data_IF_320820466358
#
_entry.id   IF_320820466358
#
_cell.length_a   1.000
_cell.length_b   1.000
_cell.length_c   1.000
_cell.angle_alpha   90.00
_cell.angle_beta   90.00
_cell.angle_gamma   90.00
#
_symmetry.space_group_name_H-M   'P 1'
#
loop_
_entity.id
_entity.type
_entity.pdbx_description
1 polymer ?
#
# COMPACT_ATOMS: atom_id res chain seq x y z
N UNK A 1 -27.72 25.73 -12.75
CA UNK A 1 -27.54 24.24 -11.14
C UNK A 1 -26.73 23.32 -11.77
N UNK A 2 -25.82 23.19 -10.71
CA UNK A 2 -24.70 22.28 -10.64
C UNK A 2 -24.70 20.49 -10.29
N UNK A 3 -25.62 20.45 -11.35
CA UNK A 3 -26.13 18.77 -10.98
C UNK A 3 -24.86 18.10 -11.34
N UNK A 4 -23.88 17.53 -10.24
CA UNK A 4 -22.61 16.86 -10.16
C UNK A 4 -23.11 15.56 -10.23
N UNK A 5 -22.43 15.01 -11.18
CA UNK A 5 -22.75 13.22 -11.43
C UNK A 5 -23.06 12.19 -10.78
N UNK A 6 -23.39 11.66 -10.65
CA UNK A 6 -24.31 10.56 -9.69
C UNK A 6 -24.68 8.62 -10.08
N UNK A 7 -23.83 8.24 -9.71
CA UNK A 7 -24.17 7.11 -10.49
C UNK A 7 -25.26 6.21 -9.34
N UNK A 8 -26.61 5.33 -10.28
CA UNK A 8 -27.69 5.19 -9.46
C UNK A 8 -27.05 3.76 -8.63
N UNK A 9 -25.85 2.85 -8.73
CA UNK A 9 -25.35 1.74 -8.00
C UNK A 9 -23.84 2.36 -7.65
N UNK A 10 -23.39 2.18 -6.72
CA UNK A 10 -22.03 2.43 -6.26
C UNK A 10 -21.03 2.46 -5.08
N UNK A 11 -20.45 2.43 -4.66
CA UNK A 11 -19.44 2.38 -3.43
C UNK A 11 -19.95 4.09 -2.38
N UNK A 12 -20.17 3.67 -1.50
CA UNK A 12 -20.04 4.93 -0.63
C UNK A 12 -18.61 5.06 -0.23
N UNK A 13 -18.79 6.52 0.19
CA UNK A 13 -17.40 7.10 0.55
C UNK A 13 -16.11 6.67 1.64
N UNK A 14 -17.18 5.94 2.52
CA UNK A 14 -16.58 5.60 3.97
C UNK A 14 -15.63 4.00 3.29
N UNK A 15 -16.98 3.31 2.47
CA UNK A 15 -16.35 2.06 1.68
C UNK A 15 -15.13 2.50 0.84
N UNK A 16 -15.43 3.17 0.36
CA UNK A 16 -13.97 3.79 -0.98
C UNK A 16 -12.58 3.89 -0.04
N UNK A 17 -12.48 5.17 0.93
CA UNK A 17 -11.83 5.11 1.51
C UNK A 17 -11.00 3.49 2.41
N UNK A 18 -11.68 2.78 2.85
CA UNK A 18 -11.24 1.50 3.22
C UNK A 18 -10.61 0.73 2.37
N UNK A 19 -10.81 0.68 1.04
CA UNK A 19 -9.92 0.35 -0.44
C UNK A 19 -9.53 0.87 -0.33
N UNK A 20 -9.03 2.16 -0.41
CA UNK A 20 -7.60 2.95 -0.84
C UNK A 20 -6.98 2.80 0.59
N UNK A 21 -7.31 2.36 1.41
CA UNK A 21 -6.71 1.94 2.84
C UNK A 21 -6.18 0.96 2.93
N UNK A 22 -6.97 -0.46 1.90
CA UNK A 22 -6.60 -1.83 2.30
C UNK A 22 -5.51 -1.84 0.34
N UNK A 23 -5.51 -1.19 -0.35
CA UNK A 23 -4.67 -1.55 -1.54
C UNK A 23 -3.48 -0.73 -1.15
N UNK A 24 -3.59 0.48 -0.58
CA UNK A 24 -2.09 1.39 0.16
C UNK A 24 -1.44 0.63 1.18
N UNK A 25 -1.66 0.04 2.30
CA UNK A 25 -1.78 -0.05 3.36
C UNK A 25 -1.58 -1.50 3.22
N UNK A 26 -0.54 -2.53 2.93
CA UNK A 26 0.43 -3.58 2.25
C UNK A 26 1.37 -3.84 2.66
N UNK A 27 1.89 -4.42 1.65
CA UNK A 27 3.43 -5.13 2.14
C UNK A 27 4.63 -3.94 1.88
N UNK A 28 4.36 -2.37 1.89
CA UNK A 28 5.00 -1.60 2.06
C UNK A 28 5.69 -1.36 3.28
N UNK A 29 4.34 -1.25 4.29
CA UNK A 29 4.13 -1.11 5.76
C UNK A 29 5.12 -2.17 6.61
N UNK A 30 5.66 -2.91 6.18
CA UNK A 30 6.43 -4.09 6.82
C UNK A 30 7.84 -3.82 6.85
N UNK A 31 8.22 -3.17 5.57
CA UNK A 31 9.48 -2.34 4.84
C UNK A 31 10.34 -1.56 5.39
N UNK A 32 9.05 -0.38 5.68
CA UNK A 32 9.12 1.29 6.46
C UNK A 32 10.34 1.20 7.62
N UNK A 33 10.23 0.35 8.79
CA UNK A 33 10.83 0.14 9.67
C UNK A 33 12.20 0.39 9.07
N UNK A 34 13.11 -0.88 8.08
CA UNK A 34 14.34 -0.43 7.51
C UNK A 34 14.74 0.82 6.68
N UNK A 35 13.59 0.49 5.90
CA UNK A 35 13.82 2.02 5.11
C UNK A 35 14.00 3.30 6.42
N UNK A 36 13.28 3.18 7.44
CA UNK A 36 13.88 4.55 8.15
C UNK A 36 14.97 4.42 9.04
N UNK A 37 15.52 3.27 9.28
CA UNK A 37 17.04 2.97 9.68
C UNK A 37 18.19 3.58 8.83
N UNK A 38 17.21 3.14 7.23
CA UNK A 38 18.60 3.64 6.48
C UNK A 38 18.60 5.23 6.61
N UNK A 39 17.04 6.01 6.58
CA UNK A 39 17.01 7.40 6.69
C UNK A 39 17.62 8.27 7.63
N UNK A 40 17.66 7.82 8.81
CA UNK A 40 17.56 8.11 9.75
C UNK A 40 16.07 8.11 10.18
N UNK A 41 15.50 8.41 12.08
CA UNK A 41 14.41 8.66 12.14
C UNK A 41 13.61 9.78 12.03
N UNK A 42 13.85 11.02 12.43
CA UNK A 42 13.66 12.14 11.90
C UNK A 42 13.44 12.85 10.41
N UNK A 43 14.70 12.22 9.57
CA UNK A 43 14.51 12.30 7.87
C UNK A 43 13.59 11.62 7.50
N UNK A 44 12.89 10.07 8.25
CA UNK A 44 12.30 9.19 7.57
C UNK A 44 10.45 9.26 7.92
N UNK A 45 10.32 10.28 9.10
CA UNK A 45 9.53 10.23 9.52
C UNK A 45 9.15 12.20 8.83
N UNK A 46 9.66 12.71 8.30
CA UNK A 46 9.61 14.39 7.25
C UNK A 46 9.74 13.10 6.14
N UNK A 47 9.82 12.54 5.63
CA UNK A 47 9.65 11.83 4.28
C UNK A 47 8.19 11.20 4.28
N UNK A 48 7.80 10.32 5.04
CA UNK A 48 6.50 9.83 5.19
C UNK A 48 5.39 10.76 5.62
N UNK A 49 5.67 11.73 6.10
CA UNK A 49 4.75 13.30 6.04
C UNK A 49 4.56 13.38 4.78
N UNK A 50 5.29 13.75 3.81
CA UNK A 50 5.68 14.72 2.60
C UNK A 50 5.49 13.32 1.92
N UNK A 51 5.50 12.39 1.96
CA UNK A 51 4.72 11.20 0.66
C UNK A 51 3.51 11.21 1.09
N UNK A 52 2.74 11.50 2.41
CA UNK A 52 1.41 11.22 2.51
C UNK A 52 0.46 12.67 2.18
N UNK A 53 1.11 13.51 2.36
CA UNK A 53 0.74 14.86 1.66
C UNK A 53 0.88 15.25 -0.02
N UNK A 54 1.93 14.46 -0.10
CA UNK A 54 1.82 14.48 -1.58
C UNK A 54 1.01 13.95 -2.24
N UNK A 55 0.98 12.30 -1.69
CA UNK A 55 -0.43 11.26 -2.65
C UNK A 55 -1.30 11.76 -2.36
N UNK A 56 -1.90 12.15 -1.53
CA UNK A 56 -3.15 12.71 -0.76
C UNK A 56 -3.39 14.29 -2.10
N UNK A 57 -2.64 15.44 -2.22
CA UNK A 57 -2.55 16.27 -3.41
C UNK A 57 -3.05 15.43 -4.75
N UNK A 58 -2.09 14.84 -5.31
CA UNK A 58 -1.69 13.79 -6.29
C UNK A 58 -2.67 13.12 -6.39
N UNK A 59 -3.82 12.41 -5.58
CA UNK A 59 -4.84 11.74 -5.91
C UNK A 59 -6.08 12.86 -5.60
N UNK A 60 -6.04 14.07 -5.29
CA UNK A 60 -6.98 15.06 -5.11
C UNK A 60 -7.36 15.44 -6.71
N UNK A 61 -5.65 15.48 -7.14
CA UNK A 61 -5.87 16.29 -8.59
C UNK A 61 -6.77 15.42 -9.79
N UNK A 62 -5.80 13.83 -9.50
CA UNK A 62 -6.65 13.10 -10.47
C UNK A 62 -8.38 12.31 -10.02
N UNK A 63 -8.86 12.85 -9.11
CA UNK A 63 -10.50 12.68 -8.63
C UNK A 63 -10.94 14.10 -9.04
N UNK A 64 -10.70 15.06 -9.24
CA UNK A 64 -10.93 16.23 -10.03
C UNK A 64 -11.21 16.37 -11.68
N UNK A 65 -9.89 15.41 -12.10
CA UNK A 65 -9.49 14.98 -13.26
C UNK A 65 -10.73 14.36 -13.94
N UNK A 66 -11.18 13.06 -13.00
CA UNK A 66 -11.74 12.06 -13.58
C UNK A 66 -13.49 12.87 -13.60
N UNK A 67 -13.24 13.63 -12.06
CA UNK A 67 -15.19 13.94 -12.21
C UNK A 67 -15.48 14.95 -13.40
N UNK A 68 -14.37 15.60 -13.79
CA UNK A 68 -14.40 17.12 -14.86
C UNK A 68 -14.25 16.18 -16.26
N UNK A 69 -13.98 15.14 -16.40
CA UNK A 69 -14.17 14.04 -18.00
C UNK A 69 -15.65 13.26 -17.63
N UNK A 70 -16.32 12.88 -16.66
CA UNK A 70 -17.71 12.38 -16.29
C UNK A 70 -18.72 13.49 -16.65
N UNK A 71 -18.48 14.79 -16.49
CA UNK A 71 -19.33 16.33 -16.30
C UNK A 71 -19.46 16.26 -18.07
N UNK A 72 -18.29 16.25 -18.36
CA UNK A 72 -18.22 16.69 -19.58
C UNK A 72 -18.21 16.01 -20.49
N UNK A 73 -18.07 14.33 -20.73
CA UNK A 73 -18.04 13.57 -21.63
C UNK A 73 -19.12 12.15 -21.35
N UNK A 74 -20.58 12.36 -21.46
CA UNK A 74 -21.05 11.95 -20.96
C UNK A 74 -21.38 10.02 -21.30
N UNK A 75 -20.20 9.41 -22.16
CA UNK A 75 -20.08 8.25 -22.48
C UNK A 75 -18.89 7.53 -21.61
N UNK A 76 -18.23 8.44 -20.43
CA UNK A 76 -17.72 8.21 -18.56
C UNK A 76 -18.68 7.89 -18.13
N UNK A 77 -19.86 8.23 -17.89
CA UNK A 77 -20.85 8.30 -16.60
C UNK A 77 -21.42 6.84 -16.87
N UNK A 78 -21.45 5.56 -17.67
CA UNK A 78 -21.75 4.34 -17.81
C UNK A 78 -20.26 3.49 -17.39
N UNK A 79 -20.29 2.80 -18.52
CA UNK A 79 -18.73 1.55 -18.26
C UNK A 79 -17.69 2.38 -19.02
N UNK A 80 -16.22 2.30 -18.34
CA UNK A 80 -15.40 3.04 -18.81
C UNK A 80 -14.49 2.08 -18.07
N UNK A 81 -14.03 0.73 -19.10
CA UNK A 81 -12.87 -0.18 -18.68
C UNK A 81 -11.50 0.20 -18.10
N UNK A 82 -10.81 1.29 -18.83
CA UNK A 82 -9.74 1.81 -18.65
C UNK A 82 -9.64 3.47 -18.38
N UNK A 83 -10.09 3.91 -16.94
CA UNK A 83 -10.54 5.46 -16.61
C UNK A 83 -9.33 6.10 -16.76
N UNK A 84 -7.96 5.52 -16.24
CA UNK A 84 -6.56 6.29 -16.34
C UNK A 84 -6.15 6.56 -17.43
N UNK A 85 -6.02 5.59 -18.32
CA UNK A 85 -5.76 6.04 -19.74
C UNK A 85 -6.67 7.09 -20.62
N UNK A 86 -7.89 6.92 -20.34
CA UNK A 86 -9.16 7.81 -20.88
C UNK A 86 -8.98 9.36 -20.55
N UNK A 87 -8.32 9.43 -19.26
CA UNK A 87 -7.69 11.34 -19.15
C UNK A 87 -6.79 11.26 -19.95
N UNK A 88 -5.86 10.62 -20.21
CA UNK A 88 -4.64 10.71 -21.06
C UNK A 88 -5.21 11.11 -22.69
N UNK A 89 -6.10 9.98 -22.70
CA UNK A 89 -6.34 10.65 -24.23
C UNK A 89 -6.91 11.44 -24.23
N UNK A 90 -7.62 12.39 -23.79
CA UNK A 90 -8.73 13.82 -23.31
C UNK A 90 -7.56 14.93 -23.19
N UNK A 91 -6.69 14.54 -22.41
CA UNK A 91 -5.81 15.68 -22.40
C UNK A 91 -4.53 16.02 -23.66
N UNK A 92 -3.99 14.52 -24.18
CA UNK A 92 -2.99 14.96 -25.02
C UNK A 92 -3.48 14.43 -26.75
N UNK A 93 -4.06 12.31 -26.21
CA UNK A 93 -4.42 12.06 -27.69
C UNK A 93 -4.30 10.91 -27.52
N UNK A 94 -4.42 10.06 -28.60
CA UNK A 94 -3.84 8.51 -28.96
C UNK A 94 -2.84 7.87 -28.41
N UNK A 95 -1.99 8.79 -28.77
CA UNK A 95 -0.29 8.05 -28.31
C UNK A 95 -0.12 7.88 -26.77
N UNK A 96 -1.02 9.23 -26.35
CA UNK A 96 -0.58 10.10 -24.76
C UNK A 96 -1.07 8.60 -24.00
N UNK A 97 -2.02 8.07 -24.40
CA UNK A 97 -3.26 7.10 -23.83
C UNK A 97 -2.34 5.93 -23.83
N UNK A 98 -2.06 5.05 -25.05
CA UNK A 98 -1.17 4.06 -25.26
C UNK A 98 0.14 4.02 -24.23
N UNK A 99 0.63 5.17 -24.14
CA UNK A 99 2.34 5.34 -23.30
C UNK A 99 1.64 5.04 -21.75
N UNK A 100 0.55 6.22 -21.23
CA UNK A 100 -0.32 5.57 -19.93
C UNK A 100 -0.48 4.87 -19.70
N UNK A 101 -1.38 3.50 -20.38
CA UNK A 101 -1.57 2.64 -19.92
C UNK A 101 -0.19 1.42 -20.46
N UNK A 102 0.78 1.84 -21.03
CA UNK A 102 1.98 1.16 -20.81
C UNK A 102 2.54 1.10 -19.53
N UNK A 103 3.00 2.21 -18.86
CA UNK A 103 3.33 2.74 -17.57
C UNK A 103 2.46 1.91 -16.62
N UNK A 104 1.37 1.88 -16.84
CA UNK A 104 0.50 1.60 -15.73
C UNK A 104 0.40 -0.01 -15.38
N UNK A 105 0.95 -0.56 -16.91
CA UNK A 105 0.88 -2.24 -17.16
C UNK A 105 2.44 -2.59 -16.20
N UNK A 106 3.38 -1.92 -16.83
CA UNK A 106 4.78 -2.53 -15.93
C UNK A 106 4.86 -2.04 -14.56
N UNK A 107 4.30 -0.38 -14.00
CA UNK A 107 4.24 -0.58 -12.83
C UNK A 107 3.06 -1.88 -11.86
N UNK A 108 2.05 -2.01 -12.35
CA UNK A 108 1.15 -3.32 -11.99
C UNK A 108 1.92 -4.50 -12.01
N UNK A 109 2.15 -5.02 -12.75
CA UNK A 109 3.38 -6.09 -12.69
C UNK A 109 4.55 -6.48 -11.86
N UNK A 110 4.89 -5.14 -11.46
CA UNK A 110 6.44 -4.94 -10.92
C UNK A 110 5.63 -5.11 -9.43
N UNK A 111 4.29 -4.38 -8.81
CA UNK A 111 4.02 -4.38 -7.33
C UNK A 111 3.19 -6.08 -7.60
N UNK A 112 2.73 -6.58 -8.65
CA UNK A 112 2.00 -7.73 -8.44
C UNK A 112 3.10 -8.64 -7.59
N UNK A 113 4.52 -8.78 -8.62
CA UNK A 113 5.70 -9.82 -8.27
C UNK A 113 6.02 -8.88 -6.82
N UNK A 114 6.25 -8.07 -6.62
CA UNK A 114 6.50 -7.55 -5.21
C UNK A 114 5.52 -8.57 -3.86
N UNK A 115 4.42 -8.35 -4.11
CA UNK A 115 3.46 -8.67 -3.36
C UNK A 115 3.71 -10.22 -3.51
N UNK A 116 3.68 -11.56 -4.52
CA UNK A 116 3.51 -12.22 -4.40
C UNK A 116 5.14 -12.63 -4.00
N UNK A 117 6.38 -11.93 -4.04
CA UNK A 117 7.56 -12.63 -3.33
C UNK A 117 7.17 -11.85 -1.57
N UNK A 118 6.54 -10.85 -1.33
CA UNK A 118 6.80 -10.88 0.45
C UNK A 118 5.30 -12.40 1.08
N UNK A 119 4.35 -11.95 0.04
CA UNK A 119 3.64 -13.45 0.53
C UNK A 119 4.33 -15.05 0.68
N UNK A 120 5.30 -15.17 -0.31
CA UNK A 120 5.74 -16.32 -0.36
C UNK A 120 6.68 -16.14 0.90
N UNK A 121 8.00 -15.30 1.54
CA UNK A 121 8.25 -15.22 1.86
C UNK A 121 7.97 -15.16 3.84
N UNK A 122 6.64 -14.46 3.78
CA UNK A 122 5.77 -14.58 5.06
C UNK A 122 5.46 -16.14 5.22
N UNK A 123 4.98 -16.52 4.34
CA UNK A 123 4.54 -17.87 4.16
C UNK A 123 5.52 -19.06 4.53
N UNK A 124 6.61 -18.55 3.78
CA UNK A 124 7.79 -19.60 4.33
C UNK A 124 8.21 -19.50 5.92
N UNK A 125 8.06 -18.19 6.47
CA UNK A 125 8.76 -17.85 7.88
C UNK A 125 7.68 -18.53 8.90
N UNK A 126 6.43 -18.40 8.58
CA UNK A 126 5.13 -19.17 9.05
C UNK A 126 5.12 -20.09 9.29
N UNK A 127 5.84 -21.44 8.49
CA UNK A 127 5.80 -22.64 7.79
C UNK A 127 6.84 -22.99 9.12
N UNK A 128 7.95 -22.18 8.92
CA UNK A 128 9.43 -22.69 9.92
C UNK A 128 8.72 -22.62 10.98
N UNK A 129 8.45 -21.20 11.76
CA UNK A 129 8.20 -21.13 13.22
C UNK A 129 7.21 -21.61 13.38
N UNK A 130 6.31 -22.00 12.74
CA UNK A 130 4.81 -23.13 13.82
C UNK A 130 4.76 -24.34 13.86
N UNK A 131 5.57 -24.99 12.25
CA UNK A 131 5.70 -26.67 12.22
C UNK A 131 6.57 -27.08 11.85
N UNK A 132 7.58 -26.30 12.27
CA UNK A 132 9.38 -26.73 11.63
C UNK A 132 9.48 -27.37 10.87
N UNK A 133 9.16 -26.86 9.50
CA UNK A 133 8.87 -26.97 8.24
C UNK A 133 9.47 -26.17 7.36
N UNK A 134 10.47 -26.29 7.07
CA UNK A 134 11.50 -25.67 6.06
C UNK A 134 10.97 -25.94 4.34
N UNK A 135 10.07 -25.04 4.04
CA UNK A 135 10.29 -25.19 2.45
C UNK A 135 10.68 -23.95 2.10
N UNK A 136 10.90 -24.30 0.57
CA UNK A 136 12.05 -23.47 -0.02
C UNK A 136 10.96 -21.91 -0.62
N UNK A 137 11.72 -21.22 -0.42
CA UNK A 137 10.70 -19.76 -0.83
C UNK A 137 10.52 -20.08 -2.03
N UNK A 138 11.43 -20.48 -3.24
CA UNK A 138 11.04 -20.73 -4.57
C UNK A 138 9.22 -21.55 -4.85
N UNK A 139 9.49 -22.47 -4.40
CA UNK A 139 8.28 -23.44 -4.19
C UNK A 139 7.57 -22.13 -3.71
N UNK A 140 7.30 -21.91 -2.68
CA UNK A 140 6.26 -21.03 -2.28
C UNK A 140 5.67 -19.91 -2.86
N UNK A 141 7.23 -19.35 -3.72
CA UNK A 141 5.82 -18.60 -4.98
C UNK A 141 5.06 -18.97 -5.45
N UNK A 142 5.36 -20.91 -6.08
CA UNK A 142 4.43 -21.13 -6.77
C UNK A 142 2.81 -21.57 -6.05
N UNK A 143 3.38 -21.71 -4.78
CA UNK A 143 2.13 -22.19 -3.85
C UNK A 143 1.29 -20.74 -4.18
N UNK A 144 1.70 -19.98 -3.54
CA UNK A 144 0.83 -18.48 -3.61
C UNK A 144 0.54 -17.44 -4.91
N UNK A 145 1.18 -18.15 -5.82
CA UNK A 145 0.71 -17.99 -7.00
C UNK A 145 -0.54 -18.59 -7.85
N UNK A 146 -0.70 -19.92 -7.60
CA UNK A 146 -1.66 -21.04 -8.03
C UNK A 146 -2.81 -20.52 -6.47
N UNK A 147 -2.91 -19.98 -5.37
CA UNK A 147 -3.75 -19.77 -4.84
C UNK A 147 -4.41 -18.31 -4.76
N UNK A 148 -3.78 -17.37 -5.44
CA UNK A 148 -4.16 -16.23 -5.96
C UNK A 148 -4.63 -15.97 -7.51
N UNK A 149 -4.44 -17.30 -8.43
CA UNK A 149 -4.70 -17.19 -9.38
C UNK A 149 -6.68 -17.06 -9.44
N UNK A 150 -7.19 -17.99 -8.90
CA UNK A 150 -8.81 -18.07 -8.53
C UNK A 150 -9.08 -16.46 -8.30
N UNK A 151 -8.83 -15.74 -7.38
CA UNK A 151 -8.80 -14.59 -7.10
C UNK A 151 -8.60 -13.07 -8.34
N UNK A 152 -8.03 -13.68 -9.40
CA UNK A 152 -7.63 -12.55 -10.32
C UNK A 152 -8.68 -12.20 -11.15
N UNK A 153 -9.72 -13.55 -11.45
CA UNK A 153 -10.86 -13.99 -12.25
C UNK A 153 -11.90 -12.71 -12.13
N UNK A 154 -12.19 -12.24 -11.02
CA UNK A 154 -13.33 -10.92 -11.24
C UNK A 154 -12.76 -10.13 -11.81
N UNK A 155 -14.30 -9.04 -12.42
CA UNK A 155 -14.16 -8.08 -13.55
C UNK A 155 -13.89 -6.10 -12.69
N UNK A 156 -14.63 -6.66 -11.68
CA UNK A 156 -14.25 -5.04 -10.71
C UNK A 156 -13.93 -5.16 -9.30
N UNK A 157 -12.71 -4.19 -8.74
CA UNK A 157 -13.16 -4.70 -7.15
C UNK A 157 -14.24 -4.14 -6.47
N UNK A 158 -15.46 -3.97 -6.95
CA UNK A 158 -17.28 -3.80 -6.54
C UNK A 158 -17.50 -4.99 -6.11
N UNK A 159 -16.72 -6.08 -7.04
CA UNK A 159 -17.27 -7.38 -6.86
C UNK A 159 -16.94 -8.38 -5.63
N UNK A 160 -15.89 -7.57 -4.93
CA UNK A 160 -15.44 -8.54 -4.13
C UNK A 160 -14.63 -7.51 -2.90
N UNK A 161 -16.06 -6.61 -2.71
CA UNK A 161 -16.12 -5.90 -1.55
C UNK A 161 -15.56 -6.76 -0.01
N UNK A 162 -15.92 -7.92 0.06
CA UNK A 162 -15.66 -8.75 1.26
C UNK A 162 -13.83 -9.16 1.32
N UNK A 163 -13.57 -9.20 0.83
CA UNK A 163 -11.89 -9.43 0.50
C UNK A 163 -11.18 -7.91 1.26
N UNK A 164 -11.73 -7.12 0.56
CA UNK A 164 -11.28 -5.75 0.98
C UNK A 164 -11.64 -5.34 2.79
N UNK A 165 -12.71 -5.81 3.44
CA UNK A 165 -12.81 -5.81 4.51
C UNK A 165 -12.05 -6.53 5.59
N UNK A 166 -11.72 -7.52 4.75
CA UNK A 166 -11.00 -8.56 5.54
C UNK A 166 -9.75 -8.50 5.19
N UNK A 167 -9.01 -7.59 4.18
CA UNK A 167 -7.44 -6.93 4.14
C UNK A 167 -7.32 -6.33 5.56
N UNK A 168 -8.37 -5.57 5.26
CA UNK A 168 -8.53 -4.31 6.30
C UNK A 168 -8.07 -4.59 7.62
N UNK A 169 -9.31 -5.48 8.00
CA UNK A 169 -9.16 -6.05 9.20
C UNK A 169 -7.77 -6.64 9.68
N UNK A 170 -7.23 -7.42 8.65
CA UNK A 170 -5.82 -8.11 8.88
C UNK A 170 -4.83 -7.08 8.90
N UNK A 171 -4.69 -5.95 8.16
CA UNK A 171 -4.03 -4.87 8.07
C UNK A 171 -3.92 -4.20 9.34
N UNK A 172 -4.89 -4.47 9.88
CA UNK A 172 -5.41 -3.37 11.61
C UNK A 172 -5.09 -4.16 12.49
N UNK A 173 -5.17 -5.68 12.37
CA UNK A 173 -4.81 -6.21 13.65
C UNK A 173 -3.22 -6.53 13.33
N UNK A 174 -2.28 -6.60 12.19
CA UNK A 174 -0.89 -6.94 12.21
C UNK A 174 -0.61 -5.11 12.90
N UNK A 175 -0.99 -4.21 12.45
CA UNK A 175 -0.29 -3.13 13.25
C UNK A 175 -0.49 -3.16 14.49
N UNK A 176 -1.33 -3.60 15.35
CA UNK A 176 -1.79 -3.62 16.52
C UNK A 176 -0.58 -4.50 17.05
N UNK A 177 -0.69 -6.04 16.58
CA UNK A 177 0.35 -7.09 16.65
C UNK A 177 2.05 -6.46 16.98
N UNK A 178 2.12 -6.32 15.71
CA UNK A 178 3.34 -5.35 15.57
C UNK A 178 4.06 -4.22 17.27
N UNK A 179 3.14 -3.39 17.32
CA UNK A 179 3.08 -2.40 17.94
C UNK A 179 3.06 -3.02 19.19
N UNK A 180 2.53 -3.98 19.64
CA UNK A 180 2.26 -4.46 20.85
C UNK A 180 3.72 -5.62 21.09
N UNK A 181 4.17 -6.41 19.83
CA UNK A 181 5.60 -7.25 20.46
C UNK A 181 6.16 -6.11 19.68
N UNK A 182 6.63 -5.03 19.69
CA UNK A 182 7.77 -4.23 19.82
C UNK A 182 7.79 -3.77 21.16
N UNK A 183 6.92 -3.17 21.72
CA UNK A 183 6.28 -2.47 23.01
C UNK A 183 7.05 -4.00 24.16
N UNK A 184 7.06 -5.07 23.77
CA UNK A 184 6.99 -6.57 24.44
C UNK A 184 8.66 -6.33 24.64
N UNK A 185 8.87 -5.80 23.13
CA UNK A 185 10.50 -6.40 23.46
C UNK A 185 11.50 -4.96 24.08
N UNK A 186 10.76 -3.70 23.94
CA UNK A 186 11.30 -2.63 24.40
C UNK A 186 12.40 -3.12 25.49
N UNK A 187 12.03 -3.28 26.11
CA UNK A 187 13.06 -3.20 27.99
C UNK A 187 14.33 -4.40 27.60
N UNK A 188 14.10 -5.03 26.93
CA UNK A 188 15.48 -5.74 26.47
C UNK A 188 15.92 -5.41 25.30
N UNK A 189 15.81 -5.00 24.09
CA UNK A 189 16.09 -5.18 22.78
C UNK A 189 16.63 -3.19 22.72
N UNK A 190 15.82 -2.57 23.48
CA UNK A 190 16.68 -0.90 23.43
C UNK A 190 18.45 -0.77 23.62
N UNK A 191 18.14 -1.61 24.66
CA UNK A 191 19.90 -1.65 25.53
C UNK A 191 20.99 -1.94 24.78
N UNK A 192 20.75 -2.65 23.71
CA UNK A 192 21.75 -3.51 22.73
C UNK A 192 21.47 -2.72 21.37
N UNK A 193 20.62 -2.10 20.98
CA UNK A 193 20.41 -1.03 19.76
C UNK A 193 21.33 -0.49 19.72
N UNK A 194 21.37 -0.61 18.25
CA UNK A 194 22.76 0.32 17.43
C UNK A 194 22.06 0.50 16.40
N UNK A 195 22.46 2.06 15.64
CA UNK A 195 21.92 2.95 14.65
C UNK A 195 23.48 3.07 13.94
N UNK A 196 23.17 2.15 12.45
CA UNK A 196 24.33 2.39 11.70
C UNK A 196 24.37 4.26 11.05
N UNK A 197 25.37 4.63 10.80
CA UNK A 197 25.69 6.04 10.02
C UNK A 197 24.95 5.92 8.66
N UNK A 198 24.06 7.24 8.85
CA UNK A 198 23.59 7.49 7.25
C UNK A 198 24.34 6.85 6.40
N UNK A 199 23.67 6.32 4.98
CA UNK A 199 24.39 6.07 3.93
C UNK A 199 23.73 6.24 2.80
N UNK A 200 24.27 6.94 1.87
CA UNK A 200 23.30 7.36 0.74
C UNK A 200 22.82 6.67 -0.38
N UNK A 201 23.47 5.56 -0.96
CA UNK A 201 22.87 4.87 -1.07
C UNK A 201 21.81 4.22 -0.50
N UNK A 202 21.87 3.86 0.78
CA UNK A 202 20.45 3.24 1.07
C UNK A 202 19.98 3.99 1.50
N UNK A 203 19.76 5.10 1.87
CA UNK A 203 19.10 6.35 1.87
C UNK A 203 17.79 6.50 0.59
N UNK A 204 18.57 6.35 -0.55
CA UNK A 204 17.86 6.29 -1.80
C UNK A 204 17.11 5.82 -2.05
N UNK A 205 17.75 4.10 -1.88
CA UNK A 205 16.62 3.07 -2.40
C UNK A 205 15.95 3.09 -0.67
N UNK A 206 15.79 3.55 -0.05
CA UNK A 206 14.54 3.86 1.25
C UNK A 206 13.13 4.81 0.75
N UNK A 207 13.89 5.79 0.03
CA UNK A 207 12.97 6.64 -0.81
C UNK A 207 12.06 5.83 -1.70
N UNK A 208 12.69 4.84 -2.55
CA UNK A 208 11.45 3.83 -3.51
C UNK A 208 10.94 3.25 -3.05
N UNK A 209 11.32 2.71 -1.37
CA UNK A 209 10.51 1.75 -0.32
C UNK A 209 9.18 2.81 -0.01
N UNK A 210 9.76 3.98 0.65
CA UNK A 210 8.34 4.97 0.95
C UNK A 210 7.35 5.35 -0.25
N UNK A 211 7.92 5.69 -1.19
CA UNK A 211 7.23 6.07 -2.51
C UNK A 211 6.07 5.10 -2.94
N UNK A 212 6.95 3.30 -3.12
CA UNK A 212 6.19 2.47 -3.09
C UNK A 212 5.33 2.31 -1.71
N UNK A 213 5.33 1.98 -1.07
CA UNK A 213 4.37 2.13 0.43
C UNK A 213 3.00 2.90 0.33
N UNK A 214 3.00 4.25 -0.50
CA UNK A 214 2.17 4.84 -0.60
C UNK A 214 1.52 5.05 -2.12
N UNK A 215 1.96 4.04 -2.78
CA UNK A 215 1.62 4.12 -4.23
C UNK A 215 -0.04 3.21 -3.98
N UNK A 216 -0.64 3.83 -5.01
CA UNK A 216 -1.78 3.23 -4.89
C UNK A 216 -2.75 3.75 -6.17
N UNK A 217 -2.08 5.04 -6.63
CA UNK A 217 -2.99 6.35 -7.73
C UNK A 217 -3.56 5.80 -9.59
N UNK A 218 -2.17 3.97 -9.62
CA UNK A 218 -2.68 3.42 -10.60
C UNK A 218 -4.46 3.16 -10.54
N UNK A 219 -4.64 2.77 -9.47
CA UNK A 219 -6.38 2.02 -9.35
C UNK A 219 -7.59 3.48 -9.01
N UNK A 220 -6.72 4.77 -8.89
CA UNK A 220 -7.44 5.44 -8.21
C UNK A 220 -8.91 5.91 -9.15
N UNK A 221 -8.77 5.90 -10.48
CA UNK A 221 -9.93 6.39 -11.60
C UNK A 221 -10.56 5.13 -11.20
N UNK A 222 -10.41 3.67 -11.36
CA UNK A 222 -11.32 2.72 -11.32
C UNK A 222 -12.40 3.11 -9.90
N UNK A 223 -11.84 3.20 -9.24
CA UNK A 223 -12.24 3.03 -7.97
C UNK A 223 -13.27 4.27 -7.78
N UNK A 224 -12.73 4.87 -8.04
CA UNK A 224 -13.79 6.63 -8.56
C UNK A 224 -15.05 6.35 -9.12
N UNK A 225 -14.78 5.88 -10.13
CA UNK A 225 -15.43 5.36 -11.12
C UNK A 225 -16.62 4.48 -10.70
N UNK A 226 -16.24 3.61 -10.26
CA UNK A 226 -17.30 2.32 -9.44
C UNK A 226 -17.97 3.23 -8.35
N UNK A 227 -17.72 4.67 -7.56
CA UNK A 227 -18.49 4.99 -6.77
C UNK A 227 -19.65 5.72 -6.86
N UNK A 228 -20.86 5.76 -5.81
CA UNK A 228 -21.95 6.25 -6.20
C UNK A 228 -21.99 7.62 -6.36
N UNK A 229 -21.27 8.58 -5.66
CA UNK A 229 -20.84 9.79 -6.01
C UNK A 229 -19.41 9.87 -5.69
N UNK A 230 -18.92 9.88 -7.19
CA UNK A 230 -17.75 10.10 -7.77
C UNK A 230 -16.98 11.51 -7.13
N UNK A 231 -18.29 12.37 -7.59
CA UNK A 231 -17.28 14.01 -7.17
C UNK A 231 -16.83 13.89 -5.22
N UNK A 232 -16.85 12.96 -4.68
CA UNK A 232 -16.37 13.00 -2.95
C UNK A 232 -15.45 11.65 -2.92
N UNK A 233 -14.87 11.18 -3.80
CA UNK A 233 -13.34 10.54 -4.22
C UNK A 233 -12.17 11.23 -3.21
N UNK A 234 -12.33 12.42 -3.52
CA UNK A 234 -10.95 13.58 -2.83
C UNK A 234 -11.55 13.22 -1.17
N UNK A 235 -12.52 13.51 -1.02
CA UNK A 235 -12.42 13.12 0.48
C UNK A 235 -12.12 11.53 1.06
N UNK A 236 -12.35 10.49 0.41
CA UNK A 236 -11.74 9.30 0.62
C UNK A 236 -10.50 8.93 0.65
N UNK A 237 -9.80 9.49 -0.45
CA UNK A 237 -8.90 9.61 -0.46
C UNK A 237 -8.13 10.49 0.89
N UNK A 238 -8.34 11.47 0.91
CA UNK A 238 -7.74 12.43 2.14
C UNK A 238 -8.20 11.49 4.11
N UNK A 239 -8.98 10.79 3.77
CA UNK A 239 -9.40 10.00 4.88
C UNK A 239 -8.47 8.54 4.66
N UNK A 240 -8.03 8.22 3.75
CA UNK A 240 -7.34 7.03 3.34
C UNK A 240 -5.82 7.36 3.78
N UNK A 241 -5.21 8.03 3.19
CA UNK A 241 -3.68 8.48 3.54
C UNK A 241 -3.62 9.28 4.74
N UNK A 242 -4.50 9.70 5.29
CA UNK A 242 -4.24 10.16 6.87
C UNK A 242 -4.56 8.76 7.83
N UNK A 243 -5.21 7.73 7.39
CA UNK A 243 -4.73 6.46 8.54
C UNK A 243 -3.58 5.77 7.59
N UNK A 244 -3.62 5.70 6.80
CA UNK A 244 -2.01 4.92 6.07
C UNK A 244 -1.10 5.97 7.16
N UNK A 245 -0.98 6.85 7.11
CA UNK A 245 0.05 7.71 7.75
C UNK A 245 0.08 7.61 9.68
N UNK A 246 -1.10 6.98 9.75
CA UNK A 246 -1.27 6.41 11.48
C UNK A 246 -1.02 5.88 11.52
N UNK A 247 -1.13 4.59 10.42
CA UNK A 247 -0.68 3.03 10.71
C UNK A 247 0.73 2.76 10.60
N UNK A 248 1.25 3.99 9.22
CA UNK A 248 2.91 3.58 9.00
C UNK A 248 3.65 4.23 10.06
N UNK A 249 3.69 5.40 10.34
CA UNK A 249 4.23 6.34 11.34
C UNK A 249 4.60 5.30 12.81
N UNK A 250 4.24 5.20 13.52
CA UNK A 250 4.00 3.86 14.69
C UNK A 250 4.95 3.33 14.48
N UNK A 251 4.86 2.26 13.52
CA UNK A 251 5.39 0.82 13.20
C UNK A 251 6.95 1.19 12.60
N UNK A 252 6.94 2.14 12.08
CA UNK A 252 8.27 2.80 11.39
C UNK A 252 9.26 3.33 12.43
N UNK A 253 8.37 4.27 13.54
CA UNK A 253 9.27 4.61 14.75
C UNK A 253 9.45 3.40 15.61
N UNK A 254 8.47 2.49 15.99
CA UNK A 254 8.82 1.44 16.77
C UNK A 254 9.93 0.76 16.81
N UNK A 255 9.78 0.18 15.08
CA UNK A 255 11.03 -0.83 14.65
C UNK A 255 12.09 -0.04 14.74
N UNK A 256 12.43 1.24 14.24
CA UNK A 256 13.19 1.83 14.33
C UNK A 256 13.88 1.90 15.64
N UNK A 257 13.17 2.11 16.93
CA UNK A 257 14.04 2.31 18.06
C UNK A 257 14.37 1.54 18.72
N UNK A 258 13.37 0.16 18.49
CA UNK A 258 13.30 -1.53 19.50
C UNK A 258 14.48 -2.09 18.50
N UNK A 259 14.24 -2.52 17.35
CA UNK A 259 15.20 -3.41 16.94
C UNK A 259 16.56 -2.80 16.23
N UNK A 260 17.00 -1.34 15.74
CA UNK A 260 18.08 -1.25 15.33
C UNK A 260 18.74 -1.52 13.50
N UNK A 261 19.82 -2.00 14.17
CA UNK A 261 20.40 -2.17 13.25
C UNK A 261 19.96 -3.99 12.64
N UNK A 262 19.54 -4.66 13.52
CA UNK A 262 19.30 -6.06 14.27
C UNK A 262 17.70 -6.46 13.04
N UNK A 263 17.01 -4.96 12.21
CA UNK A 263 16.03 -5.43 11.86
C UNK A 263 16.36 -6.02 9.88
N UNK A 264 15.59 -7.34 10.28
CA UNK A 264 16.19 -7.67 8.29
C UNK A 264 15.16 -6.93 7.58
N UNK A 265 14.58 -7.20 6.55
CA UNK A 265 14.21 -6.77 5.38
C UNK A 265 12.29 -6.32 5.68
N UNK A 266 12.45 -7.17 6.86
CA UNK A 266 11.08 -6.36 7.37
C UNK A 266 11.01 -6.89 8.78
N UNK A 267 10.04 -5.93 9.30
CA UNK A 267 9.80 -5.67 10.78
C UNK A 267 9.20 -7.23 11.49
N UNK A 268 8.78 -8.26 10.37
CA UNK A 268 8.02 -9.46 11.00
C UNK A 268 8.66 -10.48 11.42
N UNK A 269 9.60 -10.89 10.66
CA UNK A 269 10.64 -11.95 11.36
C UNK A 269 11.84 -11.09 12.31
N UNK A 270 11.47 -9.80 12.35
CA UNK A 270 12.54 -9.38 13.47
C UNK A 270 11.66 -8.88 14.94
N UNK A 271 11.01 -9.66 15.13
CA UNK A 271 9.91 -9.60 16.59
C UNK A 271 10.27 -10.79 17.05
N UNK A 272 10.58 -10.36 18.51
CA UNK A 272 11.23 -11.61 18.95
C UNK A 272 10.35 -12.83 19.60
N UNK A 273 10.00 -13.96 19.63
CA UNK A 273 9.20 -15.40 19.99
C UNK A 273 10.07 -15.33 21.57
N UNK A 274 11.40 -14.90 22.05
CA UNK A 274 11.71 -15.26 23.43
C UNK A 274 12.08 -13.84 23.88
N UNK A 275 12.06 -13.80 25.24
CA UNK A 275 12.30 -12.04 25.89
C UNK A 275 14.05 -12.34 25.57
N UNK A 276 14.78 -12.38 24.87
CA UNK A 276 16.13 -11.72 24.17
C UNK A 276 16.47 -11.75 22.97
N UNK A 277 17.13 -10.61 22.71
CA UNK A 277 17.32 -10.65 21.93
C UNK A 277 18.31 -10.91 21.27
N UNK A 278 17.95 -11.48 19.70
CA UNK A 278 18.96 -11.92 19.25
C UNK A 278 19.51 -11.24 18.08
N UNK A 279 20.59 -10.96 18.13
CA UNK A 279 21.54 -10.28 17.27
C UNK A 279 21.43 -11.15 15.73
#
# INVERSE_FOLDING_TARGET
MDQRHINEKGMSMLVTALFIVGETAGGGLIALPTAILSTGALTGAFLLLMAALICTYTGFLLAENWTILQELYPEYRDHCRKPYPAMGLRAVGPKFAHFVSAILQVTQFGTAVVFVLLAAKNGENMLNANFDTHVSFCFMIIVVSLLVFPFTLPKSPKDFWYAVVAAMVTTTVSVILIIVGAWKDYEVCQKEVFYPPINVQKTLMSFGTIMFSYGGHCAFPTIQHDMKKPHQFSKSVSIAFLVVFIFYLPVSMSGYLVYGSSLSDSIIPSIQLIKRCLF
#
